data_IF_924682692292
#
_entry.id   IF_924682692292
#
_cell.length_a   1.000
_cell.length_b   1.000
_cell.length_c   1.000
_cell.angle_alpha   90.00
_cell.angle_beta   90.00
_cell.angle_gamma   90.00
#
_symmetry.space_group_name_H-M   'P 1'
#
loop_
_entity.id
_entity.type
_entity.pdbx_description
1 polymer ?
#
# COMPACT_ATOMS: atom_id res chain seq x y z
N UNK A 1 -8.37 23.03 16.84
CA UNK A 1 -8.19 21.99 17.87
C UNK A 1 -8.08 20.68 17.08
N UNK A 2 -6.10 20.86 16.34
CA UNK A 2 -6.16 19.30 15.63
C UNK A 2 -5.97 18.47 16.69
N UNK A 3 -6.88 17.05 15.86
CA UNK A 3 -6.43 15.93 16.98
C UNK A 3 -5.23 15.28 16.89
N UNK A 4 -4.05 15.56 17.90
CA UNK A 4 -3.08 15.22 17.72
C UNK A 4 -3.01 13.65 18.09
N UNK A 5 -3.49 12.62 17.88
CA UNK A 5 -4.02 11.57 18.34
C UNK A 5 -3.92 10.03 16.88
N UNK A 6 -3.48 10.47 16.12
CA UNK A 6 -3.72 9.93 14.93
C UNK A 6 -2.01 9.00 14.32
N UNK A 7 -1.81 7.95 14.27
CA UNK A 7 -0.64 7.14 14.16
C UNK A 7 -0.03 7.78 12.63
N UNK A 8 0.77 7.40 12.60
CA UNK A 8 2.00 8.46 11.57
C UNK A 8 1.65 7.25 10.73
N UNK A 9 0.74 7.45 9.78
CA UNK A 9 0.66 6.49 8.28
C UNK A 9 0.84 7.75 7.33
N UNK A 10 1.63 6.18 6.46
CA UNK A 10 2.57 6.89 4.85
C UNK A 10 1.70 7.31 3.80
N UNK A 11 0.26 6.32 4.03
CA UNK A 11 -0.60 7.49 3.06
C UNK A 11 -1.29 8.35 3.31
N UNK A 12 -1.59 9.22 4.96
CA UNK A 12 -1.62 10.24 5.09
C UNK A 12 -0.73 11.44 4.75
N UNK A 13 0.40 10.66 4.25
CA UNK A 13 1.03 12.17 3.71
C UNK A 13 1.12 12.44 2.70
N UNK A 14 0.31 11.54 1.92
CA UNK A 14 0.56 11.72 0.20
C UNK A 14 -0.77 12.16 -0.45
N UNK A 15 -0.71 12.66 -1.30
CA UNK A 15 -1.39 13.08 -1.99
C UNK A 15 -2.17 12.12 -3.47
N UNK A 16 -1.21 11.51 -3.61
CA UNK A 16 -1.56 10.56 -4.75
C UNK A 16 -2.85 9.13 -5.17
N UNK A 17 -3.56 9.38 -5.88
CA UNK A 17 -5.04 8.49 -5.50
C UNK A 17 -4.22 6.95 -5.73
N UNK A 18 -3.28 7.08 -6.57
CA UNK A 18 -2.89 5.43 -6.53
C UNK A 18 -2.16 4.62 -5.02
N UNK A 19 -1.58 5.62 -4.25
CA UNK A 19 -0.98 5.36 -3.36
C UNK A 19 -2.22 5.19 -1.98
N UNK A 20 -3.01 5.77 -2.18
CA UNK A 20 -3.82 6.01 -1.04
C UNK A 20 -5.55 4.95 -1.36
N UNK A 21 -5.56 4.83 -2.72
CA UNK A 21 -6.21 3.53 -2.68
C UNK A 21 -5.68 2.04 -2.83
N UNK A 22 -4.25 2.22 -2.62
CA UNK A 22 -3.57 0.59 -2.76
C UNK A 22 -3.47 0.94 -1.04
N UNK A 23 -2.97 1.69 0.05
CA UNK A 23 -3.17 1.61 1.01
C UNK A 23 -5.02 0.84 1.92
N UNK A 24 -5.72 1.48 1.16
CA UNK A 24 -7.38 1.21 1.54
C UNK A 24 -7.25 -0.63 1.46
N UNK A 25 -7.40 -0.76 -0.10
CA UNK A 25 -7.18 -2.08 -0.23
C UNK A 25 -6.89 -3.56 0.82
N UNK A 26 -5.33 -2.80 1.17
CA UNK A 26 -4.17 -3.62 2.14
C UNK A 26 -4.75 -3.39 3.60
N UNK A 27 -5.55 -2.45 4.03
CA UNK A 27 -5.93 -1.94 5.15
C UNK A 27 -7.09 -2.89 5.59
N UNK A 28 -8.19 -3.68 4.54
CA UNK A 28 -8.98 -4.13 4.56
C UNK A 28 -8.65 -5.54 4.57
N UNK A 29 -7.57 -6.08 4.11
CA UNK A 29 -7.66 -7.72 4.51
C UNK A 29 -6.30 -7.82 5.39
N UNK A 30 -5.94 -6.72 6.34
CA UNK A 30 -4.49 -6.98 7.21
C UNK A 30 -4.70 -5.75 8.59
N UNK A 31 -3.56 -6.11 9.26
CA UNK A 31 -3.49 -4.97 10.37
C UNK A 31 -2.45 -4.08 9.77
N UNK A 32 -2.62 -3.00 10.30
CA UNK A 32 -1.92 -1.11 9.69
C UNK A 32 -0.65 -1.53 10.36
N UNK A 33 0.00 -2.69 11.11
CA UNK A 33 1.80 -2.67 11.33
C UNK A 33 2.10 -3.62 10.09
N UNK A 34 1.89 -4.11 9.31
CA UNK A 34 1.63 -5.18 8.28
C UNK A 34 1.49 -4.34 7.01
N UNK A 35 0.98 -3.63 7.06
CA UNK A 35 0.69 -2.75 5.80
C UNK A 35 1.05 -1.91 5.71
N UNK A 36 2.06 -0.81 6.50
CA UNK A 36 2.70 -0.04 6.38
C UNK A 36 4.05 -0.74 6.00
N UNK A 37 5.03 -2.38 6.50
CA UNK A 37 5.76 -2.79 5.63
C UNK A 37 5.64 -3.17 4.08
N UNK A 38 4.42 -3.46 3.93
CA UNK A 38 3.84 -3.91 2.72
C UNK A 38 3.57 -3.02 1.68
N UNK A 39 2.90 -1.43 1.89
CA UNK A 39 2.95 -0.69 1.17
C UNK A 39 4.33 -0.13 0.87
N UNK A 40 5.15 0.02 1.88
CA UNK A 40 6.88 0.62 1.02
C UNK A 40 7.43 -0.49 -0.05
N UNK A 41 7.09 -1.70 0.02
CA UNK A 41 7.79 -2.90 -0.49
C UNK A 41 7.10 -3.14 -2.29
N UNK A 42 5.59 -2.33 -1.66
CA UNK A 42 4.66 -2.43 -3.23
C UNK A 42 4.94 -1.66 -3.72
N UNK A 43 5.43 -0.09 -2.87
CA UNK A 43 5.82 1.14 -3.66
C UNK A 43 6.94 1.14 -4.41
N UNK A 44 8.25 0.15 -4.14
CA UNK A 44 9.78 0.50 -4.53
C UNK A 44 9.34 -0.36 -5.64
N UNK A 45 8.35 -1.68 -5.42
CA UNK A 45 7.99 -2.30 -7.47
C UNK A 45 7.47 -1.89 -8.16
N UNK A 46 6.21 -1.26 -7.60
CA UNK A 46 5.08 -0.66 -8.68
C UNK A 46 5.29 0.43 -8.22
N UNK A 47 5.86 1.61 -8.55
CA UNK A 47 5.75 3.34 -8.15
C UNK A 47 4.33 4.08 -8.79
N UNK A 48 4.01 3.60 -9.92
CA UNK A 48 2.84 4.13 -10.29
C UNK A 48 1.48 3.32 -10.60
N UNK A 49 0.64 3.21 -10.93
CA UNK A 49 -0.49 2.67 -11.15
C UNK A 49 -0.17 2.04 -12.80
N UNK A 50 0.38 2.92 -13.59
CA UNK A 50 1.11 2.15 -14.75
C UNK A 50 2.30 0.98 -14.27
N UNK A 51 2.89 1.63 -14.34
CA UNK A 51 3.70 0.60 -13.42
C UNK A 51 3.27 -1.08 -13.03
N UNK A 52 2.35 -0.79 -12.24
CA UNK A 52 1.53 -1.85 -12.11
C UNK A 52 0.30 -2.57 -13.02
N UNK A 53 -0.14 -1.61 -13.87
CA UNK A 53 -0.70 -2.56 -14.87
C UNK A 53 0.40 -3.09 -15.98
N UNK A 54 1.42 -2.54 -16.45
CA UNK A 54 2.04 -2.76 -17.27
C UNK A 54 2.95 -4.50 -16.51
N UNK A 55 2.86 -4.65 -15.24
CA UNK A 55 3.02 -5.91 -15.03
C UNK A 55 2.00 -7.30 -14.85
N UNK A 56 3.20 -8.57 -14.64
CA UNK A 56 2.73 -9.73 -15.01
C UNK A 56 1.73 -9.96 -13.66
N UNK A 57 0.62 -10.47 -13.80
CA UNK A 57 -0.25 -11.33 -12.64
C UNK A 57 1.06 -12.04 -11.60
N UNK A 58 1.68 -12.84 -12.51
CA UNK A 58 2.59 -13.59 -11.39
C UNK A 58 3.35 -12.55 -10.10
N UNK A 59 4.07 -11.23 -10.94
CA UNK A 59 4.95 -10.26 -10.04
C UNK A 59 4.06 -9.74 -9.56
N UNK A 60 2.68 -9.09 -9.56
CA UNK A 60 1.85 -8.79 -8.62
C UNK A 60 1.91 -9.52 -7.09
N UNK A 61 0.98 -10.78 -7.64
CA UNK A 61 1.05 -11.84 -6.87
C UNK A 61 2.11 -12.46 -6.00
N UNK A 62 3.52 -12.55 -6.31
CA UNK A 62 4.23 -12.15 -6.01
C UNK A 62 4.89 -11.49 -4.70
N UNK A 63 4.58 -9.97 -5.15
CA UNK A 63 4.45 -8.98 -4.85
C UNK A 63 3.60 -8.88 -2.94
N UNK A 64 2.47 -9.40 -3.09
CA UNK A 64 1.56 -9.41 -2.57
C UNK A 64 1.25 -10.69 -1.46
N UNK A 65 2.34 -11.55 -1.58
CA UNK A 65 2.66 -12.89 -1.01
C UNK A 65 2.88 -12.90 0.74
N UNK A 66 1.94 -13.08 1.27
CA UNK A 66 2.07 -13.32 2.86
C UNK A 66 1.29 -11.86 3.56
N UNK A 67 0.28 -10.97 3.07
CA UNK A 67 -0.58 -10.09 3.09
C UNK A 67 -1.97 -11.07 3.66
N UNK A 68 -1.99 -12.27 3.44
CA UNK A 68 -3.23 -13.29 3.49
C UNK A 68 -3.60 -14.12 2.72
N UNK A 69 -2.45 -14.00 1.45
CA UNK A 69 -2.73 -15.04 0.65
C UNK A 69 -1.37 -16.20 0.57
#
# INVERSE_FOLDING_TARGET
MARKNGRDLPWRKTSSPYEIRLSEIMLQQTRVDTVILYYFRFLAKFSTIQALAAATLQEVLKAWEGLGY
#
